data_IF_568737727959
#
_entry.id   IF_568737727959
#
_cell.length_a   1.000
_cell.length_b   1.000
_cell.length_c   1.000
_cell.angle_alpha   90.00
_cell.angle_beta   90.00
_cell.angle_gamma   90.00
#
_symmetry.space_group_name_H-M   'P 1'
#
loop_
_entity.id
_entity.type
_entity.pdbx_description
1 polymer ?
#
# COMPACT_ATOMS: atom_id res chain seq x y z
N UNK A 1 -8.99 3.34 24.07
CA UNK A 1 -8.31 2.94 22.75
C UNK A 1 -9.51 3.01 21.79
N UNK A 2 -9.03 3.04 20.62
CA UNK A 2 -10.26 3.23 19.33
C UNK A 2 -10.96 1.61 19.08
N UNK A 3 -12.01 1.49 19.14
CA UNK A 3 -12.64 0.34 18.89
C UNK A 3 -12.88 -0.79 18.05
N UNK A 4 -11.78 -0.44 17.39
CA UNK A 4 -10.96 -1.35 15.93
C UNK A 4 -9.34 -2.25 16.77
N UNK A 5 -9.29 -1.91 18.21
CA UNK A 5 -8.54 -3.08 18.22
C UNK A 5 -8.08 -4.17 19.42
N UNK A 6 -9.90 -3.98 19.49
CA UNK A 6 -10.05 -5.52 20.58
C UNK A 6 -10.15 -6.79 19.97
N UNK A 7 -9.41 -7.68 19.56
CA UNK A 7 -9.42 -8.84 19.54
C UNK A 7 -10.49 -9.78 18.86
N UNK A 8 -10.68 -9.70 17.78
CA UNK A 8 -11.68 -11.12 17.40
C UNK A 8 -10.72 -12.25 18.20
N UNK A 9 -11.00 -12.76 19.14
CA UNK A 9 -10.67 -14.08 20.17
C UNK A 9 -11.79 -14.10 20.96
N UNK A 10 -12.85 -14.34 19.76
CA UNK A 10 -14.16 -15.19 19.70
C UNK A 10 -14.66 -15.49 19.01
N UNK A 11 -15.15 -17.23 19.12
CA UNK A 11 -16.03 -17.88 18.46
C UNK A 11 -17.34 -17.69 18.27
N UNK A 12 -17.46 -17.53 17.00
CA UNK A 12 -18.67 -17.19 16.46
C UNK A 12 -19.37 -17.58 15.27
N UNK A 13 -20.03 -19.05 15.02
CA UNK A 13 -20.36 -20.09 13.94
C UNK A 13 -21.20 -19.20 13.48
N UNK A 14 -21.02 -18.50 12.57
CA UNK A 14 -22.50 -17.90 11.58
C UNK A 14 -21.42 -16.74 10.62
N UNK A 15 -22.25 -17.60 9.69
CA UNK A 15 -21.10 -17.02 8.32
C UNK A 15 -21.64 -15.48 7.56
N UNK A 16 -21.42 -14.73 8.65
CA UNK A 16 -21.18 -13.23 8.27
C UNK A 16 -19.76 -12.97 7.67
N UNK A 17 -19.98 -13.20 6.37
CA UNK A 17 -18.85 -12.84 5.49
C UNK A 17 -18.93 -11.12 5.71
N UNK A 18 -18.38 -10.60 6.38
CA UNK A 18 -17.93 -9.32 6.67
C UNK A 18 -16.62 -9.06 5.21
N UNK A 19 -17.08 -8.45 4.25
CA UNK A 19 -16.14 -7.88 3.57
C UNK A 19 -15.15 -7.10 4.20
N UNK A 20 -13.66 -7.26 3.68
CA UNK A 20 -12.82 -6.61 3.94
C UNK A 20 -12.78 -5.20 3.61
N UNK A 21 -13.10 -3.69 4.04
CA UNK A 21 -13.09 -3.06 3.96
C UNK A 21 -11.93 -1.88 4.57
N UNK A 22 -11.52 -1.06 3.92
CA UNK A 22 -10.25 0.00 4.35
C UNK A 22 -10.62 1.00 4.93
N UNK A 23 -10.55 1.09 6.23
CA UNK A 23 -10.95 1.99 7.45
C UNK A 23 -10.27 3.46 7.21
N UNK A 24 -9.17 3.17 6.31
CA UNK A 24 -8.31 4.34 6.05
C UNK A 24 -7.97 4.03 4.61
N UNK A 25 -8.01 5.06 3.67
CA UNK A 25 -7.15 4.99 2.61
C UNK A 25 -7.12 6.11 2.03
N UNK A 26 -6.13 6.57 2.20
CA UNK A 26 -5.29 8.40 1.90
C UNK A 26 -4.38 8.41 0.87
N UNK A 27 -4.10 9.09 0.35
CA UNK A 27 -3.06 9.27 -1.06
C UNK A 27 -3.00 11.09 -0.38
N UNK A 28 -1.73 11.41 -0.43
CA UNK A 28 -1.53 12.86 -0.20
C UNK A 28 -0.13 12.38 -1.16
N UNK A 29 -0.18 14.11 -1.99
CA UNK A 29 0.79 14.22 -2.83
C UNK A 29 2.05 15.42 -2.10
N UNK A 30 3.19 15.47 -2.54
CA UNK A 30 4.11 16.83 -1.89
C UNK A 30 3.82 18.18 -2.69
N UNK A 31 3.83 17.61 -3.87
CA UNK A 31 3.74 18.66 -4.98
C UNK A 31 2.95 18.45 -6.53
N UNK A 32 2.20 19.32 -6.71
CA UNK A 32 1.32 18.92 -7.98
C UNK A 32 1.85 19.68 -9.05
N UNK A 33 3.19 20.25 -8.91
CA UNK A 33 4.21 20.80 -10.09
C UNK A 33 4.87 20.23 -11.29
N UNK A 34 4.14 20.15 -12.56
CA UNK A 34 4.69 19.54 -13.40
C UNK A 34 6.05 19.87 -13.56
N UNK A 35 6.90 18.68 -13.30
CA UNK A 35 8.32 18.46 -13.75
C UNK A 35 9.10 18.15 -12.57
N UNK A 36 8.44 18.54 -11.37
CA UNK A 36 8.98 18.52 -10.28
C UNK A 36 8.69 17.14 -9.66
N UNK A 37 9.64 16.44 -9.03
CA UNK A 37 9.44 15.55 -8.44
C UNK A 37 8.35 15.00 -6.74
N UNK A 38 7.63 14.48 -7.10
CA UNK A 38 6.11 14.40 -6.43
C UNK A 38 6.44 13.00 -5.18
N UNK A 39 6.50 13.24 -4.27
CA UNK A 39 6.51 12.19 -2.87
C UNK A 39 5.07 11.86 -2.93
N UNK A 40 4.32 10.62 -3.39
CA UNK A 40 3.27 9.99 -3.09
C UNK A 40 3.34 8.80 -1.80
N UNK A 41 2.28 9.34 -1.01
CA UNK A 41 2.82 8.97 0.40
C UNK A 41 1.01 8.45 0.66
N UNK A 42 0.98 7.04 1.04
CA UNK A 42 -0.59 6.05 0.62
C UNK A 42 -0.51 5.59 2.14
N UNK A 43 -1.85 5.96 3.22
CA UNK A 43 -2.16 5.55 4.17
C UNK A 43 -2.92 4.62 3.73
N UNK A 44 -2.85 3.37 4.73
CA UNK A 44 -3.45 1.94 3.91
C UNK A 44 -4.64 1.36 5.76
N UNK A 45 -5.37 1.20 6.26
CA UNK A 45 -5.65 1.22 7.25
C UNK A 45 -6.84 -0.29 7.19
N UNK A 46 -7.06 -1.57 7.10
CA UNK A 46 -7.78 -2.58 6.77
C UNK A 46 -8.94 -2.53 7.88
N UNK A 47 -9.77 -2.94 7.91
CA UNK A 47 -10.69 -3.42 9.20
C UNK A 47 -10.81 -4.31 9.94
N UNK A 48 -9.84 -5.69 8.71
CA UNK A 48 -9.28 -6.97 9.46
C UNK A 48 -7.96 -7.01 8.88
N UNK A 49 -7.08 -7.62 9.72
CA UNK A 49 -5.20 -7.92 9.48
C UNK A 49 -5.59 -8.66 8.70
N UNK A 50 -4.90 -7.75 6.98
CA UNK A 50 -4.34 -8.37 6.02
C UNK A 50 -3.25 -9.22 6.11
N UNK A 51 -3.06 -10.17 5.82
CA UNK A 51 -1.76 -11.22 6.10
C UNK A 51 -1.49 -11.89 4.77
N UNK A 52 -0.38 -11.39 4.18
CA UNK A 52 0.32 -12.09 2.78
C UNK A 52 0.46 -13.90 2.88
N UNK A 53 -0.66 -14.00 2.30
CA UNK A 53 -0.44 -15.59 2.36
C UNK A 53 0.38 -16.18 1.53
N UNK A 54 0.91 -17.63 1.49
CA UNK A 54 1.78 -18.18 0.46
C UNK A 54 1.77 -17.52 -0.99
N UNK A 55 0.46 -16.91 -1.38
CA UNK A 55 0.77 -16.56 -3.01
C UNK A 55 1.56 -14.89 -3.03
N UNK A 56 1.79 -14.26 -1.51
CA UNK A 56 1.76 -13.22 -1.71
C UNK A 56 0.83 -11.96 -1.56
N UNK A 57 1.01 -11.19 -0.96
CA UNK A 57 -0.35 -9.91 -1.20
C UNK A 57 0.49 -9.21 -2.46
N UNK A 58 -0.31 -8.51 -3.10
CA UNK A 58 -0.06 -7.38 -4.23
C UNK A 58 -0.56 -6.16 -3.83
N UNK A 59 0.29 -4.92 -4.21
CA UNK A 59 -0.44 -3.94 -3.66
C UNK A 59 0.08 -3.08 -4.91
N UNK A 60 -0.91 -2.61 -5.64
CA UNK A 60 -1.27 -1.80 -6.59
C UNK A 60 -1.55 -1.00 -7.00
N UNK A 61 -0.65 0.67 -7.21
CA UNK A 61 -1.62 1.91 -6.96
C UNK A 61 -1.58 2.00 -8.61
N UNK A 62 -2.79 2.53 -9.03
CA UNK A 62 -3.57 2.74 -10.28
C UNK A 62 -3.27 4.33 -10.82
N UNK A 63 -3.68 4.76 -11.56
CA UNK A 63 -3.55 6.41 -12.03
C UNK A 63 -2.72 7.18 -11.82
N UNK A 64 -1.32 6.53 -11.95
CA UNK A 64 0.02 6.99 -12.01
C UNK A 64 0.35 8.00 -13.46
N UNK A 65 -0.92 7.73 -14.56
CA UNK A 65 -0.74 8.08 -15.98
C UNK A 65 -0.22 9.48 -16.37
N UNK A 66 0.03 10.41 -15.55
CA UNK A 66 0.72 11.78 -15.50
C UNK A 66 1.71 11.78 -14.85
N UNK A 67 2.76 10.64 -14.53
CA UNK A 67 3.69 10.59 -13.49
C UNK A 67 4.84 9.68 -14.85
N UNK A 68 6.12 10.35 -15.10
CA UNK A 68 7.03 10.03 -15.34
C UNK A 68 7.72 9.03 -14.03
N UNK A 69 8.24 7.97 -14.45
CA UNK A 69 9.09 7.43 -13.66
C UNK A 69 10.14 8.21 -13.83
N UNK A 70 10.98 8.20 -12.58
CA UNK A 70 12.02 8.63 -11.84
C UNK A 70 13.57 8.17 -12.88
N UNK A 71 13.43 6.72 -12.75
CA UNK A 71 14.05 5.98 -13.85
C UNK A 71 13.55 4.40 -13.63
N UNK A 72 13.57 3.88 -14.83
CA UNK A 72 13.10 2.86 -15.50
C UNK A 72 12.54 1.76 -13.99
N UNK A 73 11.44 1.39 -14.76
CA UNK A 73 10.52 0.36 -14.02
C UNK A 73 11.02 -0.07 -12.63
N UNK A 74 11.68 0.56 -11.72
CA UNK A 74 11.99 -0.10 -10.10
C UNK A 74 11.78 1.46 -9.35
N UNK A 75 10.94 1.55 -8.13
CA UNK A 75 10.70 2.37 -7.66
C UNK A 75 10.92 1.99 -6.36
N UNK A 76 11.86 2.61 -5.42
CA UNK A 76 11.85 2.76 -4.27
C UNK A 76 10.68 3.25 -3.30
N UNK A 77 10.38 2.43 -2.61
CA UNK A 77 9.32 2.12 -1.19
C UNK A 77 10.03 2.76 0.08
N UNK A 78 9.37 3.34 0.67
CA UNK A 78 9.38 3.93 1.95
C UNK A 78 8.25 3.54 3.04
N UNK A 79 8.47 3.74 4.47
CA UNK A 79 7.16 3.76 5.51
C UNK A 79 7.25 2.46 5.76
N UNK A 80 5.91 2.31 6.75
CA UNK A 80 5.98 1.38 7.48
C UNK A 80 5.38 0.06 7.10
N UNK A 81 5.65 -0.42 5.36
CA UNK A 81 4.97 -1.58 4.67
C UNK A 81 6.56 -1.61 4.14
N UNK A 82 7.46 -0.70 3.85
CA UNK A 82 8.41 -1.03 3.25
C UNK A 82 9.79 -2.22 3.43
N UNK A 83 9.59 -2.73 4.65
CA UNK A 83 10.14 -3.43 4.62
C UNK A 83 10.02 -5.28 4.30
N UNK A 84 8.33 -5.17 4.15
CA UNK A 84 7.95 -6.37 3.98
C UNK A 84 7.13 -6.33 2.82
N UNK A 85 8.19 -5.34 1.51
CA UNK A 85 7.89 -5.27 0.03
C UNK A 85 8.98 -6.16 -0.13
N UNK A 86 8.42 -7.00 -1.18
CA UNK A 86 9.58 -7.99 -1.74
C UNK A 86 11.02 -6.80 -2.39
N UNK A 87 11.66 -7.49 -3.18
CA UNK A 87 12.93 -6.90 -3.84
C UNK A 87 13.35 -5.69 -3.35
N UNK A 88 13.94 -5.95 -1.78
CA UNK A 88 14.20 -4.98 -1.36
C UNK A 88 13.80 -3.27 -1.01
N UNK A 89 12.34 -3.41 -0.31
CA UNK A 89 11.46 -2.22 -0.88
C UNK A 89 11.34 -1.39 -1.72
N UNK A 90 11.47 -2.56 -3.39
CA UNK A 90 11.35 -1.58 -4.61
C UNK A 90 9.97 -1.95 -5.24
N UNK A 91 9.22 -1.31 -5.59
CA UNK A 91 7.66 -1.45 -6.86
C UNK A 91 8.62 -1.48 -7.91
N UNK A 92 7.18 -2.04 -8.84
CA UNK A 92 7.55 -2.21 -10.13
C UNK A 92 6.72 -1.34 -10.57
N UNK A 93 7.63 -0.47 -11.17
CA UNK A 93 6.24 1.23 -11.93
C UNK A 93 6.50 0.78 -13.34
N UNK A 94 4.94 1.06 -13.86
CA UNK A 94 4.38 0.48 -15.42
C UNK A 94 4.24 1.95 -15.97
N UNK A 95 4.68 2.72 -16.36
CA UNK A 95 4.93 4.37 -17.01
C UNK A 95 3.66 4.22 -18.32
N UNK A 96 3.80 3.14 -18.89
CA UNK A 96 2.95 2.70 -20.20
C UNK A 96 1.25 2.94 -19.51
N UNK A 97 1.17 1.94 -18.29
CA UNK A 97 0.38 1.89 -17.81
C UNK A 97 -0.26 2.92 -16.65
N UNK A 98 0.92 3.35 -16.49
CA UNK A 98 0.28 4.44 -15.20
C UNK A 98 0.02 3.67 -13.61
N UNK A 99 0.75 2.41 -13.64
CA UNK A 99 0.98 1.88 -12.50
C UNK A 99 1.85 1.09 -11.29
N UNK A 100 2.16 1.41 -10.27
CA UNK A 100 2.93 1.08 -9.25
C UNK A 100 2.23 -0.57 -8.67
N UNK A 101 3.37 -1.46 -9.37
CA UNK A 101 3.19 -2.90 -8.33
C UNK A 101 3.79 -3.18 -7.26
N UNK A 102 3.36 -3.53 -6.22
CA UNK A 102 4.66 -3.84 -5.29
C UNK A 102 3.92 -5.35 -4.70
N UNK A 103 5.06 -6.33 -4.81
CA UNK A 103 4.49 -7.32 -3.95
C UNK A 103 5.21 -7.78 -2.58
N UNK A 104 4.35 -7.54 -1.66
CA UNK A 104 4.61 -8.42 -0.20
C UNK A 104 5.20 -9.23 0.43
N UNK A 105 5.74 -9.74 0.89
CA UNK A 105 6.79 -10.91 1.54
C UNK A 105 5.63 -11.66 2.03
N UNK A 106 5.72 -12.98 1.88
CA UNK A 106 5.13 -13.80 3.22
C UNK A 106 5.12 -13.41 4.47
N UNK A 107 4.18 -13.40 4.91
CA UNK A 107 4.49 -12.88 6.54
C UNK A 107 4.02 -11.14 6.99
N UNK A 108 3.91 -10.58 5.79
CA UNK A 108 3.58 -9.43 5.78
C UNK A 108 2.33 -9.24 6.24
N UNK A 109 2.08 -8.09 7.81
CA UNK A 109 0.79 -8.05 7.87
C UNK A 109 0.03 -6.40 8.08
N UNK A 110 -0.77 -6.15 7.43
CA UNK A 110 -1.21 -4.97 7.49
C UNK A 110 -2.08 -4.80 8.68
N UNK A 111 -1.62 -4.27 10.30
CA UNK A 111 -2.49 -4.36 11.02
C UNK A 111 -4.02 -3.74 10.90
N UNK A 112 -4.81 -3.41 11.79
CA UNK A 112 -6.31 -2.81 11.81
C UNK A 112 -6.31 -1.77 12.91
N UNK A 113 -5.09 -1.78 13.82
CA UNK A 113 -5.03 -0.84 14.67
C UNK A 113 -4.56 0.39 14.25
N UNK A 114 -3.60 0.41 13.21
CA UNK A 114 -2.59 1.58 13.08
C UNK A 114 -2.19 1.37 11.53
N UNK A 115 -2.05 3.05 11.01
CA UNK A 115 -2.09 3.06 9.61
C UNK A 115 -0.75 2.55 9.01
N UNK A 116 -0.85 1.98 7.97
CA UNK A 116 0.24 1.21 7.40
C UNK A 116 0.70 2.15 6.39
N UNK A 117 1.78 2.79 6.11
CA UNK A 117 2.07 4.18 5.48
C UNK A 117 3.28 3.36 4.00
N UNK A 118 2.92 3.80 2.90
CA UNK A 118 3.80 3.49 1.80
C UNK A 118 3.89 4.63 0.99
N UNK A 119 5.60 4.97 0.48
CA UNK A 119 5.42 6.22 -0.13
C UNK A 119 6.62 6.25 -1.05
N UNK A 120 6.49 6.45 -2.30
CA UNK A 120 7.19 6.59 -3.25
C UNK A 120 7.15 7.94 -4.35
N UNK A 121 8.62 7.99 -4.79
CA UNK A 121 8.69 9.47 -5.49
C UNK A 121 8.52 8.84 -6.99
N UNK A 122 7.62 10.16 -7.51
CA UNK A 122 7.33 9.80 -9.01
C UNK A 122 7.73 11.55 -10.09
N UNK A 123 8.10 11.62 -10.82
CA UNK A 123 8.17 12.79 -11.49
C UNK A 123 6.80 13.14 -12.26
N UNK A 124 6.35 14.49 -11.33
CA UNK A 124 5.10 14.84 -12.46
C UNK A 124 5.31 15.29 -13.68
N UNK A 125 4.07 14.51 -14.64
CA UNK A 125 4.65 14.95 -15.73
C UNK A 125 4.08 16.43 -16.82
#
# INVERSE_FOLDING_TARGET
PPPGCLGLEGGGVLAARKAVEWLVRQIAESTSVRGALNLITVSLRPSFALRGGEGGMRVTVSGLDKTGGLSDSALPVSGSLAPFVANGSTGVFDSGAGTLSMQLTAGAVIPTCVESTLSFTVKNA
#
